data_IF_864983835789
#
_entry.id   IF_864983835789
#
_cell.length_a   1.000
_cell.length_b   1.000
_cell.length_c   1.000
_cell.angle_alpha   90.00
_cell.angle_beta   90.00
_cell.angle_gamma   90.00
#
_symmetry.space_group_name_H-M   'P 1'
#
loop_
_entity.id
_entity.type
_entity.pdbx_description
1 polymer ?
#
# COMPACT_ATOMS: atom_id res chain seq x y z
N UNK A 1 9.73 32.45 17.59
CA UNK A 1 8.39 31.39 17.50
C UNK A 1 8.39 30.91 16.03
N UNK A 2 9.57 30.01 15.64
CA UNK A 2 9.15 28.45 16.13
C UNK A 2 8.88 27.63 15.01
N UNK A 3 9.38 27.52 14.00
CA UNK A 3 9.10 27.03 12.33
C UNK A 3 9.72 25.23 13.06
N UNK A 4 8.82 24.23 13.21
CA UNK A 4 8.77 23.00 13.30
C UNK A 4 9.26 22.57 12.06
N UNK A 5 10.61 21.79 11.81
CA UNK A 5 10.70 21.20 11.02
C UNK A 5 10.30 19.24 10.51
N UNK A 6 8.72 18.94 9.66
CA UNK A 6 8.86 17.56 8.78
C UNK A 6 8.07 16.87 9.52
N UNK A 7 7.10 16.51 9.13
CA UNK A 7 6.51 14.91 8.95
C UNK A 7 5.37 14.81 8.14
N UNK A 8 5.54 15.08 6.32
CA UNK A 8 4.38 14.47 5.59
C UNK A 8 5.15 14.24 4.47
N UNK A 9 5.74 13.02 3.92
CA UNK A 9 6.10 12.80 2.56
C UNK A 9 4.68 12.13 1.77
N UNK A 10 4.46 12.70 0.96
CA UNK A 10 3.07 12.31 0.14
C UNK A 10 3.83 11.75 -1.17
N UNK A 11 3.75 10.15 -1.15
CA UNK A 11 4.02 9.46 -2.15
C UNK A 11 2.82 8.29 -2.76
N UNK A 12 3.16 8.77 -4.26
CA UNK A 12 2.04 7.99 -4.93
C UNK A 12 3.15 7.18 -5.93
N UNK A 13 3.26 5.79 -5.90
CA UNK A 13 3.69 4.65 -6.17
C UNK A 13 3.46 4.57 -8.07
N UNK A 14 4.19 4.02 -8.87
CA UNK A 14 4.01 3.33 -10.16
C UNK A 14 6.17 2.93 -10.57
N UNK A 15 5.96 1.47 -9.55
CA UNK A 15 7.44 1.36 -9.97
C UNK A 15 7.55 0.32 -10.91
N UNK A 16 8.76 0.80 -11.93
CA UNK A 16 9.99 0.16 -12.69
C UNK A 16 11.22 0.06 -12.37
N UNK A 17 11.87 -1.13 -11.90
CA UNK A 17 13.01 -1.80 -11.79
C UNK A 17 14.50 -0.69 -11.23
N UNK A 18 15.55 -1.37 -11.10
CA UNK A 18 15.99 -2.24 -10.07
C UNK A 18 16.83 -1.80 -8.84
N UNK A 19 17.10 -2.71 -8.19
CA UNK A 19 17.61 -2.25 -6.77
C UNK A 19 19.08 -3.02 -6.80
N UNK A 20 20.13 -2.22 -7.88
CA UNK A 20 21.38 -2.95 -7.68
C UNK A 20 22.26 -1.56 -7.52
N UNK A 21 22.15 -1.31 -5.72
CA UNK A 21 23.30 -0.02 -5.56
C UNK A 21 23.53 1.22 -6.29
N UNK A 22 22.59 1.65 -5.00
CA UNK A 22 22.86 3.47 -4.76
C UNK A 22 25.14 2.98 -3.80
N UNK A 23 25.47 3.20 -4.82
CA UNK A 23 27.13 3.60 -4.88
C UNK A 23 26.69 5.09 -4.58
N UNK A 24 26.70 5.82 -3.64
CA UNK A 24 26.97 7.32 -3.13
C UNK A 24 28.10 7.29 -3.87
N UNK A 25 28.52 8.30 -4.78
CA UNK A 25 29.71 8.94 -4.74
C UNK A 25 29.93 9.99 -4.14
N UNK A 26 30.64 9.81 -2.85
CA UNK A 26 31.52 10.38 -1.90
C UNK A 26 31.29 12.07 -1.85
N UNK A 27 30.43 12.24 -1.26
CA UNK A 27 30.39 14.03 -0.26
C UNK A 27 29.34 13.60 0.75
N UNK A 28 29.98 14.33 2.26
CA UNK A 28 29.38 14.71 3.11
C UNK A 28 28.61 14.02 4.11
N UNK A 29 29.97 13.00 4.86
CA UNK A 29 29.41 12.42 6.28
C UNK A 29 29.43 14.12 7.26
N UNK A 30 28.37 14.21 7.34
CA UNK A 30 27.65 15.20 8.36
C UNK A 30 26.74 14.31 9.12
N UNK A 31 27.19 13.55 10.50
CA UNK A 31 26.72 13.39 10.93
C UNK A 31 24.54 13.58 11.24
N UNK A 32 24.30 12.34 10.86
CA UNK A 32 22.69 12.04 11.43
C UNK A 32 22.23 10.69 12.31
N UNK A 33 23.32 11.22 13.48
CA UNK A 33 22.48 10.78 14.65
C UNK A 33 20.84 10.27 14.67
N UNK A 34 20.28 9.56 14.23
CA UNK A 34 19.03 9.51 14.46
C UNK A 34 17.69 9.46 12.98
N UNK A 35 18.42 9.75 11.93
CA UNK A 35 17.88 9.23 10.57
C UNK A 35 17.79 7.89 10.07
N UNK A 36 16.69 7.29 10.93
CA UNK A 36 16.25 6.02 10.53
C UNK A 36 16.24 5.68 8.86
N UNK A 37 17.10 5.24 8.53
CA UNK A 37 16.81 4.84 7.05
C UNK A 37 15.30 4.06 6.91
N UNK A 38 14.41 5.13 6.24
CA UNK A 38 13.25 4.82 6.24
C UNK A 38 13.41 3.64 5.21
N UNK A 39 13.10 2.36 5.69
CA UNK A 39 12.98 0.94 4.82
C UNK A 39 11.63 0.71 4.16
N UNK A 40 11.49 1.64 3.07
CA UNK A 40 10.47 1.13 1.73
C UNK A 40 10.19 -0.26 1.59
N UNK A 41 11.00 -1.43 1.89
CA UNK A 41 11.28 -2.56 1.45
C UNK A 41 9.48 -3.22 1.52
N UNK A 42 9.24 -3.12 2.47
CA UNK A 42 7.65 -3.81 2.28
C UNK A 42 6.23 -3.38 1.41
N UNK A 43 6.81 -2.32 1.20
CA UNK A 43 5.85 -1.78 -0.26
C UNK A 43 6.55 -2.44 -1.41
N UNK A 44 7.72 -2.63 -1.37
CA UNK A 44 8.49 -2.46 -2.75
C UNK A 44 8.35 -4.14 -3.08
N UNK A 45 9.20 -4.99 -2.36
CA UNK A 45 9.45 -6.11 -2.09
C UNK A 45 8.65 -7.18 -1.00
N UNK A 46 7.67 -6.35 -0.90
CA UNK A 46 6.94 -7.67 0.31
C UNK A 46 6.91 -8.97 0.12
N UNK A 47 7.18 -9.69 1.32
CA UNK A 47 7.16 -11.09 1.37
C UNK A 47 5.74 -11.82 1.30
N UNK A 48 5.05 -11.33 1.95
CA UNK A 48 3.46 -11.40 1.91
C UNK A 48 2.78 -10.16 1.80
N UNK A 49 1.18 -10.39 0.96
CA UNK A 49 0.43 -9.65 1.07
C UNK A 49 -0.82 -9.81 1.22
N UNK A 50 -1.92 -8.99 1.77
CA UNK A 50 -3.15 -9.41 2.50
C UNK A 50 -3.75 -8.36 1.30
N UNK A 51 -4.70 -8.57 0.69
CA UNK A 51 -5.95 -7.51 -0.01
C UNK A 51 -7.34 -7.23 0.83
N UNK A 52 -7.30 -6.60 1.18
CA UNK A 52 -8.41 -6.17 2.71
C UNK A 52 -9.80 -5.95 1.63
N UNK A 53 -10.88 -6.19 1.49
CA UNK A 53 -11.46 -5.35 1.10
C UNK A 53 -11.69 -6.32 -0.39
N UNK A 54 -10.93 -7.59 -0.22
CA UNK A 54 -11.56 -8.32 -1.90
C UNK A 54 -12.42 -9.13 -2.16
N UNK A 55 -12.85 -9.12 -3.58
CA UNK A 55 -14.62 -9.51 -3.47
C UNK A 55 -14.89 -10.45 -4.44
N UNK A 56 -15.80 -11.22 -4.39
CA UNK A 56 -15.88 -12.45 -5.90
C UNK A 56 -16.71 -11.23 -7.11
N UNK A 57 -17.27 -10.31 -6.51
CA UNK A 57 -18.16 -9.43 -7.46
C UNK A 57 -17.05 -8.99 -8.62
N UNK A 58 -17.35 -9.15 -9.84
CA UNK A 58 -16.27 -8.65 -10.64
C UNK A 58 -16.63 -7.49 -11.25
N UNK A 59 -15.56 -6.23 -11.27
CA UNK A 59 -15.65 -4.98 -11.22
C UNK A 59 -15.63 -4.15 -10.60
N UNK A 60 -15.84 -4.99 -9.17
CA UNK A 60 -15.47 -4.35 -7.48
C UNK A 60 -13.97 -3.92 -7.47
N UNK A 61 -13.46 -2.57 -6.75
CA UNK A 61 -12.32 -2.46 -6.65
C UNK A 61 -11.37 -3.60 -6.26
N UNK A 62 -11.99 -4.18 -5.18
CA UNK A 62 -11.28 -5.30 -4.40
C UNK A 62 -10.96 -6.49 -5.27
N UNK A 63 -12.07 -6.95 -6.12
CA UNK A 63 -12.01 -8.17 -7.30
C UNK A 63 -10.96 -7.87 -8.46
N UNK A 64 -10.75 -6.52 -8.65
CA UNK A 64 -9.65 -6.28 -9.59
C UNK A 64 -8.23 -6.05 -8.63
N UNK A 65 -8.31 -5.90 -7.87
CA UNK A 65 -6.80 -5.83 -6.97
C UNK A 65 -6.80 -7.63 -6.45
N UNK A 66 -7.74 -7.79 -6.06
CA UNK A 66 -7.32 -9.63 -5.81
C UNK A 66 -6.91 -10.10 -7.25
N UNK A 67 -8.04 -10.10 -8.35
CA UNK A 67 -7.66 -10.62 -9.48
C UNK A 67 -6.03 -10.04 -10.29
N UNK A 68 -5.81 -9.47 -9.98
CA UNK A 68 -4.58 -8.63 -10.59
C UNK A 68 -3.22 -9.04 -9.92
N UNK A 69 -2.90 -8.80 -8.00
CA UNK A 69 -1.94 -9.43 -7.97
C UNK A 69 -2.13 -11.39 -7.89
N UNK A 70 -3.49 -12.05 -7.83
CA UNK A 70 -3.08 -13.34 -8.83
C UNK A 70 -2.15 -13.33 -9.48
N UNK A 71 -2.82 -12.67 -10.47
CA UNK A 71 -2.12 -12.74 -12.44
C UNK A 71 -0.73 -12.11 -12.29
N UNK A 72 -0.37 -11.21 -11.44
CA UNK A 72 0.64 -10.69 -11.74
C UNK A 72 2.19 -11.52 -12.00
N UNK A 73 2.02 -12.92 -11.07
CA UNK A 73 2.93 -13.76 -10.93
C UNK A 73 4.13 -13.42 -9.49
N UNK A 74 3.57 -12.80 -8.90
CA UNK A 74 3.83 -12.66 -7.48
C UNK A 74 3.84 -13.91 -6.96
N UNK A 75 5.02 -14.30 -6.59
CA UNK A 75 5.46 -15.66 -5.85
C UNK A 75 5.16 -16.15 -4.29
N UNK A 76 5.38 -14.71 -3.93
CA UNK A 76 4.97 -14.50 -2.38
C UNK A 76 3.40 -15.12 -1.44
N UNK A 77 3.41 -15.22 -0.51
CA UNK A 77 1.89 -15.78 -0.02
C UNK A 77 0.52 -14.67 -0.23
N UNK A 78 -0.33 -14.74 -0.75
CA UNK A 78 -1.12 -13.87 -1.16
C UNK A 78 -2.76 -14.17 -0.15
N UNK A 79 -3.02 -13.44 0.77
CA UNK A 79 -4.46 -13.52 1.54
C UNK A 79 -5.49 -12.72 0.87
N UNK A 80 -6.70 -12.98 1.25
CA UNK A 80 -7.68 -12.51 0.65
C UNK A 80 -8.35 -12.04 2.01
N UNK A 81 -9.13 -11.03 2.75
CA UNK A 81 -9.66 -10.44 3.52
C UNK A 81 -11.10 -10.19 3.12
N UNK A 82 -11.90 -10.70 3.31
CA UNK A 82 -13.68 -10.18 3.30
C UNK A 82 -14.20 -10.64 4.35
N UNK A 83 -15.27 -9.40 5.21
CA UNK A 83 -15.90 -9.84 6.18
C UNK A 83 -17.17 -11.08 6.32
N UNK A 84 -17.41 -11.62 4.57
CA UNK A 84 -18.26 -12.73 4.66
C UNK A 84 -17.56 -14.25 4.85
N UNK A 85 -16.50 -14.52 4.75
CA UNK A 85 -15.08 -15.39 4.62
C UNK A 85 -15.33 -16.38 3.49
N UNK A 86 -15.79 -16.13 2.08
CA UNK A 86 -16.23 -17.01 1.13
C UNK A 86 -15.14 -17.23 0.64
N UNK A 87 -14.76 -18.12 -0.59
CA UNK A 87 -14.34 -18.39 -1.44
C UNK A 87 -14.13 -17.34 -2.40
N UNK A 88 -12.74 -16.30 -3.09
CA UNK A 88 -12.40 -15.65 -3.68
C UNK A 88 -11.55 -15.99 -4.61
N UNK A 89 -11.98 -16.28 -5.68
CA UNK A 89 -11.51 -16.48 -7.12
C UNK A 89 -10.23 -17.99 -6.52
N UNK A 90 -10.71 -18.89 -6.26
CA UNK A 90 -10.31 -19.72 -5.69
C UNK A 90 -9.34 -20.11 -4.64
N UNK A 91 -9.55 -19.05 -3.60
CA UNK A 91 -8.54 -18.75 -2.38
C UNK A 91 -9.77 -18.48 -1.47
N UNK A 92 -9.55 -19.64 -0.50
CA UNK A 92 -9.98 -18.94 0.60
C UNK A 92 -9.49 -17.22 1.21
N UNK A 93 -10.81 -16.62 1.59
CA UNK A 93 -10.65 -15.49 2.09
C UNK A 93 -10.98 -15.41 3.75
N UNK A 94 -10.43 -15.01 4.34
CA UNK A 94 -10.45 -14.93 6.20
C UNK A 94 -11.58 -13.63 6.16
N UNK A 95 -12.20 -13.97 7.14
CA UNK A 95 -13.00 -12.45 7.82
C UNK A 95 -11.86 -11.23 8.24
N UNK A 96 -11.29 -11.60 9.04
CA UNK A 96 -10.39 -10.27 9.38
C UNK A 96 -8.74 -10.35 8.97
N UNK A 97 -7.93 -9.32 9.13
CA UNK A 97 -6.64 -10.11 9.08
C UNK A 97 -5.74 -10.62 10.03
N UNK A 98 -6.80 -10.63 11.14
CA UNK A 98 -6.24 -11.14 12.29
C UNK A 98 -6.30 -12.67 12.03
N UNK A 99 -7.05 -13.29 11.65
CA UNK A 99 -7.77 -14.74 11.71
C UNK A 99 -6.20 -15.31 10.54
N UNK A 100 -5.61 -14.32 9.72
CA UNK A 100 -4.89 -14.76 8.85
C UNK A 100 -3.46 -15.86 9.95
N UNK A 101 -3.44 -16.81 8.96
CA UNK A 101 -2.56 -18.11 9.76
C UNK A 101 -1.03 -17.43 9.98
N UNK A 102 -0.59 -17.06 8.84
CA UNK A 102 0.67 -16.74 8.13
C UNK A 102 1.11 -14.95 8.47
N UNK A 103 2.12 -14.59 8.20
CA UNK A 103 3.13 -13.02 8.77
C UNK A 103 1.91 -12.16 7.19
N UNK A 104 1.80 -11.23 7.43
CA UNK A 104 1.44 -10.22 6.38
C UNK A 104 2.41 -9.35 6.30
N UNK A 105 3.72 -8.58 5.59
CA UNK A 105 4.28 -7.42 5.07
C UNK A 105 3.02 -6.52 4.98
N UNK A 106 2.64 -6.64 4.07
CA UNK A 106 2.00 -5.66 3.19
C UNK A 106 0.66 -5.65 3.26
N UNK A 107 -0.09 -4.50 3.79
CA UNK A 107 -1.88 -4.99 3.41
C UNK A 107 -2.35 -3.80 2.54
N UNK A 108 -3.21 -4.09 1.47
CA UNK A 108 -3.87 -3.52 0.49
C UNK A 108 -5.25 -3.04 1.06
N UNK A 109 -5.72 -1.46 1.47
CA UNK A 109 -6.77 -1.65 1.79
C UNK A 109 -7.48 -1.24 0.87
N UNK A 110 -9.42 -0.92 0.71
CA UNK A 110 -10.27 -1.24 -0.29
C UNK A 110 -11.85 -1.12 -0.26
N UNK A 111 -11.75 -0.56 1.82
CA UNK A 111 -13.35 -0.80 2.11
C UNK A 111 -13.31 0.62 2.29
N UNK A 112 -14.87 0.77 2.28
CA UNK A 112 -15.53 2.09 3.08
C UNK A 112 -14.50 2.76 4.03
N UNK A 113 -14.11 4.03 4.31
CA UNK A 113 -13.16 4.99 4.77
C UNK A 113 -13.68 4.67 6.42
N UNK A 114 -14.85 4.97 6.99
CA UNK A 114 -15.67 4.92 8.34
C UNK A 114 -15.29 3.00 8.89
N UNK A 115 -14.57 2.16 7.93
CA UNK A 115 -14.30 1.12 8.63
C UNK A 115 -12.60 0.86 8.76
N UNK A 116 -11.93 1.92 7.87
CA UNK A 116 -10.45 2.36 7.39
C UNK A 116 -9.48 2.12 9.00
N UNK A 117 -10.26 2.87 10.00
CA UNK A 117 -8.97 3.00 10.99
C UNK A 117 -9.40 1.77 12.01
N UNK A 118 -10.56 1.03 12.26
CA UNK A 118 -10.36 -0.29 12.46
C UNK A 118 -9.50 -1.18 12.47
N UNK A 119 -9.60 -0.98 10.95
CA UNK A 119 -9.05 -1.96 9.90
C UNK A 119 -7.24 -1.83 10.19
N UNK A 120 -6.82 -0.60 10.44
CA UNK A 120 -5.28 0.06 10.65
C UNK A 120 -4.82 -0.81 11.86
N UNK A 121 -5.75 -0.07 12.96
CA UNK A 121 -5.67 -0.70 14.67
C UNK A 121 -5.03 -2.42 14.03
N UNK A 122 -6.36 -3.06 13.85
CA UNK A 122 -6.20 -4.53 13.21
C UNK A 122 -4.93 -5.16 12.45
N UNK A 123 -4.10 -4.47 11.60
CA UNK A 123 -2.64 -4.85 11.10
C UNK A 123 -1.94 -4.13 11.81
N UNK A 124 -2.04 -3.20 12.74
CA UNK A 124 -1.39 -2.91 13.66
C UNK A 124 -0.86 -4.43 14.62
N UNK A 125 -2.15 -4.73 15.43
CA UNK A 125 -2.06 -5.90 16.08
C UNK A 125 -1.69 -6.93 15.28
N UNK A 126 -1.91 -7.24 14.36
CA UNK A 126 -0.91 -8.41 13.15
C UNK A 126 0.24 -8.52 13.04
N UNK A 127 1.39 -6.92 13.13
CA UNK A 127 2.19 -6.74 12.95
C UNK A 127 2.26 -6.32 11.21
N UNK A 128 1.48 -5.69 10.70
CA UNK A 128 2.12 -5.44 9.37
C UNK A 128 2.73 -4.09 8.99
N UNK A 129 3.64 -4.03 8.49
CA UNK A 129 5.08 -3.31 7.78
C UNK A 129 4.63 -2.11 7.03
N UNK A 130 3.77 -2.31 6.20
CA UNK A 130 3.01 -1.40 5.45
C UNK A 130 1.73 -1.34 4.70
N UNK A 131 1.08 -0.59 4.41
CA UNK A 131 -0.15 -0.36 4.03
C UNK A 131 -0.18 0.32 2.84
N UNK A 132 -1.08 0.28 1.86
CA UNK A 132 -1.51 0.88 0.68
C UNK A 132 -3.23 1.22 0.77
N UNK A 133 -3.38 2.36 0.63
CA UNK A 133 -4.77 2.44 1.15
C UNK A 133 -5.33 2.93 0.08
N UNK A 134 -6.25 2.49 -0.46
CA UNK A 134 -7.11 2.97 -1.59
C UNK A 134 -8.48 3.79 -1.40
N UNK A 135 -8.89 3.48 -0.42
CA UNK A 135 -10.17 4.16 0.02
C UNK A 135 -10.05 5.27 -0.64
N UNK A 136 -11.08 6.40 -0.89
CA UNK A 136 -11.24 7.65 -1.05
C UNK A 136 -11.90 7.94 0.53
N UNK A 137 -12.44 9.24 0.32
CA UNK A 137 -13.30 9.40 1.56
C UNK A 137 -12.14 10.35 2.80
N UNK A 138 -11.44 11.19 2.77
CA UNK A 138 -10.31 11.31 3.50
C UNK A 138 -10.10 12.98 3.22
N UNK A 139 -9.07 13.93 3.28
CA UNK A 139 -8.66 14.99 3.18
C UNK A 139 -9.67 16.06 2.16
N UNK A 140 -9.23 14.95 0.87
CA UNK A 140 -9.94 15.51 -0.35
C UNK A 140 -11.94 15.71 -0.45
N UNK A 141 -12.14 15.31 0.92
CA UNK A 141 -13.67 15.49 0.97
C UNK A 141 -13.77 16.99 1.80
N UNK A 142 -13.20 17.47 2.42
CA UNK A 142 -13.01 18.77 3.45
C UNK A 142 -12.51 18.13 4.96
N UNK A 143 -13.09 19.44 5.50
CA UNK A 143 -12.72 19.02 7.59
C UNK A 143 -12.54 17.56 8.09
N UNK A 144 -13.80 17.30 7.80
CA UNK A 144 -13.63 16.09 8.59
C UNK A 144 -13.13 15.02 7.99
N UNK A 145 -12.79 15.10 6.60
CA UNK A 145 -12.22 13.92 5.64
C UNK A 145 -10.27 14.16 6.00
N UNK A 146 -9.88 15.45 6.62
CA UNK A 146 -8.83 15.83 7.08
C UNK A 146 -8.62 15.11 8.79
N UNK A 147 -9.35 15.53 9.50
CA UNK A 147 -9.41 14.46 10.94
C UNK A 147 -9.40 13.50 10.61
N UNK A 148 -10.24 12.69 9.71
CA UNK A 148 -9.86 10.82 9.60
C UNK A 148 -8.55 10.80 9.03
N UNK A 149 -7.98 11.38 8.28
CA UNK A 149 -6.62 11.49 7.50
C UNK A 149 -5.44 11.34 9.10
N UNK A 150 -5.50 12.53 9.58
CA UNK A 150 -4.56 12.81 10.60
C UNK A 150 -4.50 11.88 11.67
N UNK A 151 -5.87 10.68 12.07
CA UNK A 151 -6.04 9.64 13.09
C UNK A 151 -5.61 8.57 12.62
N UNK A 152 -5.76 8.43 11.15
CA UNK A 152 -5.20 7.03 10.17
C UNK A 152 -3.76 7.31 10.05
N UNK A 153 -3.02 8.06 9.90
CA UNK A 153 -1.27 8.59 10.06
C UNK A 153 -1.11 8.46 11.71
N UNK A 154 -1.94 8.54 13.00
CA UNK A 154 -1.15 8.75 13.88
C UNK A 154 -1.33 7.12 14.29
N UNK A 155 -2.71 6.49 13.73
CA UNK A 155 -2.76 5.08 14.10
C UNK A 155 -1.59 4.23 13.34
N UNK A 156 -1.34 4.48 12.40
CA UNK A 156 -0.06 4.02 11.34
C UNK A 156 1.33 4.01 12.25
N UNK A 157 1.31 5.60 12.81
CA UNK A 157 2.46 5.51 13.34
C UNK A 157 2.61 5.16 14.74
N UNK A 158 1.46 4.62 15.85
CA UNK A 158 1.60 3.85 16.93
C UNK A 158 2.22 2.80 16.65
N UNK A 159 1.91 2.14 15.40
CA UNK A 159 2.26 0.62 15.33
C UNK A 159 3.78 0.67 14.29
N UNK A 160 3.95 1.63 14.00
CA UNK A 160 5.32 1.78 12.95
C UNK A 160 4.93 1.79 11.72
N UNK A 161 3.98 1.47 11.57
CA UNK A 161 3.57 1.49 9.95
C UNK A 161 3.74 2.48 8.79
N UNK A 162 4.00 2.05 7.87
CA UNK A 162 4.12 3.23 6.53
C UNK A 162 2.62 3.06 5.89
N UNK A 163 2.47 3.91 5.22
CA UNK A 163 1.36 4.31 4.15
C UNK A 163 1.35 4.60 3.27
N UNK A 164 1.14 4.31 1.52
CA UNK A 164 0.98 5.11 0.86
C UNK A 164 -0.66 5.09 0.73
N UNK A 165 -0.94 6.15 0.19
CA UNK A 165 -2.38 7.14 0.01
C UNK A 165 -2.90 7.61 1.41
N UNK A 166 -3.89 8.28 1.97
CA UNK A 166 -5.08 7.20 1.49
C UNK A 166 -5.71 7.64 -0.48
N UNK A 167 -6.98 7.39 -0.84
CA UNK A 167 -7.30 8.06 -2.35
C UNK A 167 -6.23 8.06 -3.33
N UNK A 168 -5.42 6.47 -3.30
CA UNK A 168 -4.65 6.24 -4.66
C UNK A 168 -4.88 5.19 -5.40
N UNK A 169 -4.40 5.25 -6.83
CA UNK A 169 -4.69 3.88 -7.61
C UNK A 169 -3.85 2.59 -7.08
N UNK A 170 -3.40 2.34 -6.42
CA UNK A 170 -2.42 1.64 -5.73
C UNK A 170 -1.14 2.06 -6.23
N UNK A 171 -0.26 0.34 -6.54
CA UNK A 171 1.46 0.18 -6.48
C UNK A 171 1.54 -0.95 -7.77
N UNK A 172 2.49 -0.86 -8.47
CA UNK A 172 2.69 -1.81 -9.49
C UNK A 172 4.06 -1.80 -9.34
N UNK A 173 4.97 -2.87 -9.62
CA UNK A 173 5.95 -3.23 -9.64
C UNK A 173 6.58 -5.18 -10.55
N UNK A 174 7.13 -4.63 -11.35
CA UNK A 174 7.67 -5.33 -12.49
C UNK A 174 8.95 -6.28 -12.06
N UNK A 175 9.48 -5.84 -11.16
CA UNK A 175 10.59 -6.68 -11.10
C UNK A 175 10.40 -8.25 -10.16
N UNK A 176 9.20 -6.98 -8.95
CA UNK A 176 8.89 -8.55 -7.54
C UNK A 176 7.07 -7.90 -8.45
N UNK A 177 6.83 -9.11 -9.33
CA UNK A 177 5.90 -8.56 -10.08
C UNK A 177 4.06 -8.86 -9.76
N UNK A 178 4.23 -7.67 -8.95
CA UNK A 178 2.92 -7.62 -8.05
C UNK A 178 2.38 -6.29 -9.12
N UNK A 179 0.94 -6.53 -8.75
CA UNK A 179 -0.26 -5.68 -8.92
C UNK A 179 -1.26 -5.12 -7.91
N UNK A 180 -0.97 -4.48 -7.38
CA UNK A 180 -1.84 -3.98 -6.55
C UNK A 180 -2.49 -2.23 -6.86
N UNK A 181 -2.65 -1.91 -8.27
CA UNK A 181 -3.62 -1.30 -8.70
C UNK A 181 -4.89 -1.78 -9.16
N UNK A 182 -5.62 -0.56 -9.36
CA UNK A 182 -6.73 -0.82 -10.42
C UNK A 182 -6.70 -0.28 -11.66
N UNK A 183 -5.28 0.23 -12.39
CA UNK A 183 -4.75 0.73 -13.86
C UNK A 183 -5.97 -0.22 -14.62
N UNK A 184 -5.72 0.36 -15.91
CA UNK A 184 -6.32 -0.27 -17.19
C UNK A 184 -4.97 -1.43 -17.99
N UNK A 185 -3.82 -0.79 -17.71
CA UNK A 185 -3.03 -0.95 -18.76
C UNK A 185 -1.31 -1.09 -17.27
N UNK A 186 -0.39 -2.28 -18.22
CA UNK A 186 0.48 -2.56 -17.12
C UNK A 186 1.68 -2.18 -17.70
N UNK A 187 2.53 -1.27 -17.12
CA UNK A 187 3.96 -0.59 -17.98
C UNK A 187 4.48 -2.33 -18.24
N UNK A 188 5.38 -2.21 -19.54
CA UNK A 188 6.92 -2.99 -19.86
C UNK A 188 7.49 -3.39 -18.84
N UNK A 189 8.36 -4.31 -18.31
CA UNK A 189 9.14 -4.17 -17.65
C UNK A 189 10.57 -3.22 -18.29
N UNK A 190 11.05 -2.52 -17.31
CA UNK A 190 12.45 -1.75 -17.67
C UNK A 190 13.05 -1.50 -16.38
N UNK A 191 13.58 0.04 -16.16
CA UNK A 191 14.19 0.74 -15.01
C UNK A 191 13.87 2.27 -14.72
N UNK A 192 12.61 2.08 -15.00
CA UNK A 192 12.08 3.73 -14.51
C UNK A 192 11.12 3.79 -13.32
N UNK A 193 11.34 4.62 -12.36
CA UNK A 193 10.40 4.79 -11.02
C UNK A 193 9.78 5.49 -11.32
N UNK A 194 8.09 5.49 -11.62
CA UNK A 194 7.46 6.79 -12.26
C UNK A 194 6.51 6.82 -11.03
N UNK A 195 6.20 8.13 -10.22
CA UNK A 195 5.30 8.61 -8.66
C UNK A 195 4.95 9.49 -9.48
N UNK A 196 2.87 9.30 -9.08
CA UNK A 196 2.53 10.75 -9.69
C UNK A 196 1.28 10.90 -8.53
N UNK A 197 1.25 12.05 -8.01
CA UNK A 197 -0.28 12.36 -7.31
C UNK A 197 -1.73 12.23 -8.16
N UNK A 198 -1.72 12.53 -9.43
CA UNK A 198 -3.03 12.26 -9.88
C UNK A 198 -3.13 10.77 -10.45
N UNK A 199 -4.22 10.30 -10.22
CA UNK A 199 -4.40 8.75 -10.69
C UNK A 199 -4.59 8.59 -12.10
N UNK A 200 -5.36 10.20 -12.64
CA UNK A 200 -5.82 9.72 -13.76
C UNK A 200 -4.94 9.83 -14.87
N UNK A 201 -3.76 11.04 -14.69
CA UNK A 201 -2.29 11.23 -15.09
C UNK A 201 -1.91 9.71 -15.13
N UNK A 202 -1.28 9.69 -14.14
CA UNK A 202 -1.12 7.93 -13.83
C UNK A 202 -1.18 6.80 -15.36
N UNK A 203 -2.62 6.63 -14.93
CA UNK A 203 -3.54 5.57 -15.96
C UNK A 203 -3.26 6.04 -17.44
N UNK A 204 -2.85 7.42 -17.83
CA UNK A 204 -2.55 7.86 -18.99
C UNK A 204 -1.37 7.52 -19.63
N UNK A 205 -0.37 7.21 -18.72
CA UNK A 205 1.05 7.25 -19.29
C UNK A 205 1.41 5.99 -19.31
N UNK A 206 0.30 5.30 -18.49
CA UNK A 206 0.68 3.64 -18.29
C UNK A 206 0.70 2.84 -19.79
#
# INVERSE_FOLDING_TARGET
MGFEPTRYIWIYYVYISNAQSFYLPTLCLLSLEGARYLKLDAIFRPSSVAVIGASSTPGKVGYVLANNLLKSGYDAPIYLVNIKGDEILGKQAYKSITEIPGDVELAVICIPSKFVLSTIEQCGEKGVKALIVISAGFKETGHEGAELEKKLVETASKYGMRIQGPNCLGAINTHVPYDLSFASTLPKKGSIGFITQSGALGTAIL
#
